data_IF_669642065095
#
_entry.id   IF_669642065095
#
_cell.length_a   1.000
_cell.length_b   1.000
_cell.length_c   1.000
_cell.angle_alpha   90.00
_cell.angle_beta   90.00
_cell.angle_gamma   90.00
#
_symmetry.space_group_name_H-M   'P 1'
#
loop_
_entity.id
_entity.type
_entity.pdbx_description
1 polymer ?
#
# COMPACT_ATOMS: atom_id res chain seq x y z
N UNK A 1 -11.60 10.89 -1.66
CA UNK A 1 -11.98 10.15 -3.54
C UNK A 1 -13.02 9.98 -3.96
N UNK A 2 -14.47 9.56 -3.24
CA UNK A 2 -15.43 9.20 -4.05
C UNK A 2 -15.94 11.00 -5.14
N UNK A 3 -15.59 11.84 -4.68
CA UNK A 3 -15.46 12.65 -5.70
C UNK A 3 -14.56 12.62 -6.77
N UNK A 4 -14.10 12.63 -7.03
CA UNK A 4 -12.21 12.23 -8.68
C UNK A 4 -13.56 11.14 -8.96
N UNK A 5 -13.58 9.65 -8.23
CA UNK A 5 -14.11 8.62 -8.99
C UNK A 5 -15.58 9.14 -9.81
N UNK A 6 -15.93 9.95 -8.95
CA UNK A 6 -17.47 10.24 -9.73
C UNK A 6 -17.02 11.10 -11.15
N UNK A 7 -16.00 12.38 -11.07
CA UNK A 7 -15.79 12.55 -11.82
C UNK A 7 -15.10 12.06 -13.06
N UNK A 8 -14.98 10.50 -12.83
CA UNK A 8 -14.29 9.24 -13.71
C UNK A 8 -12.30 9.90 -14.07
N UNK A 9 -12.03 10.42 -12.29
CA UNK A 9 -10.21 10.33 -12.33
C UNK A 9 -10.12 9.46 -11.36
N UNK A 10 -9.63 8.57 -11.47
CA UNK A 10 -9.04 7.24 -11.17
C UNK A 10 -7.68 7.95 -9.81
N UNK A 11 -8.04 6.71 -8.59
CA UNK A 11 -7.04 7.34 -7.90
C UNK A 11 -6.39 5.76 -7.62
N UNK A 12 -4.67 6.45 -7.37
CA UNK A 12 -3.87 5.52 -7.01
C UNK A 12 -4.09 5.53 -5.20
N UNK A 13 -4.20 3.94 -4.75
CA UNK A 13 -3.59 4.02 -3.28
C UNK A 13 -2.63 3.05 -2.26
N UNK A 14 -2.01 3.13 -1.73
CA UNK A 14 -1.20 2.21 -0.80
C UNK A 14 -1.81 1.54 0.29
N UNK A 15 -2.32 0.40 0.15
CA UNK A 15 -3.07 -0.71 0.89
C UNK A 15 -2.07 -2.18 0.93
N UNK A 16 -2.43 -2.37 2.59
CA UNK A 16 -1.55 -4.18 2.57
C UNK A 16 -3.10 -4.57 2.78
N UNK A 17 -2.37 -5.51 1.24
CA UNK A 17 -2.98 -6.64 0.68
C UNK A 17 -2.04 -7.77 0.86
N UNK A 18 -2.66 -8.85 1.34
CA UNK A 18 -1.53 -10.22 1.48
C UNK A 18 -1.85 -10.91 0.13
N UNK A 19 -0.89 -11.35 -0.01
CA UNK A 19 -0.63 -12.59 -1.44
C UNK A 19 -1.56 -13.86 -0.88
N UNK A 20 -1.14 -14.14 0.37
CA UNK A 20 -1.93 -15.23 0.96
C UNK A 20 -3.24 -15.41 0.10
N UNK A 21 -3.93 -14.47 0.63
CA UNK A 21 -5.31 -14.47 0.48
C UNK A 21 -5.89 -14.22 -1.10
N UNK A 22 -4.84 -14.47 -1.87
CA UNK A 22 -4.98 -15.12 -3.62
C UNK A 22 -6.58 -15.92 -3.95
N UNK A 23 -5.96 -17.25 -3.25
CA UNK A 23 -7.16 -18.37 -3.17
C UNK A 23 -8.75 -17.92 -2.75
N UNK A 24 -9.03 -16.82 -1.42
CA UNK A 24 -9.82 -16.95 -1.58
C UNK A 24 -10.68 -15.54 -2.13
N UNK A 25 -9.76 -14.88 -2.16
CA UNK A 25 -10.26 -13.26 -3.18
C UNK A 25 -10.36 -14.11 -4.73
N UNK A 26 -9.88 -15.30 -5.65
CA UNK A 26 -10.77 -15.63 -5.98
C UNK A 26 -12.00 -16.31 -5.88
N UNK A 27 -11.62 -17.12 -5.29
CA UNK A 27 -13.11 -17.82 -4.66
C UNK A 27 -14.14 -17.35 -4.65
N UNK A 28 -14.08 -16.12 -4.11
CA UNK A 28 -15.17 -15.18 -3.79
C UNK A 28 -15.40 -13.93 -4.91
N UNK A 29 -14.95 -14.09 -5.96
CA UNK A 29 -15.43 -13.15 -6.75
C UNK A 29 -14.48 -11.69 -6.95
N UNK A 30 -13.18 -11.90 -6.40
CA UNK A 30 -12.49 -10.56 -6.28
C UNK A 30 -12.79 -9.63 -4.82
N UNK A 31 -13.74 -10.22 -4.11
CA UNK A 31 -14.02 -9.30 -2.98
C UNK A 31 -13.18 -9.51 -1.80
N UNK A 32 -12.55 -8.75 -1.31
CA UNK A 32 -11.18 -8.62 -0.26
C UNK A 32 -11.62 -8.68 1.38
N UNK A 33 -11.67 -9.64 1.85
CA UNK A 33 -11.95 -9.80 2.92
C UNK A 33 -11.08 -8.97 4.27
N UNK A 34 -11.73 -8.39 5.45
CA UNK A 34 -11.25 -7.88 5.91
C UNK A 34 -10.19 -8.44 6.92
N UNK A 35 -9.14 -8.65 7.08
CA UNK A 35 -8.20 -8.85 7.90
C UNK A 35 -8.35 -9.15 9.57
N UNK A 36 -7.84 -10.27 10.19
CA UNK A 36 -8.84 -10.77 11.53
C UNK A 36 -7.63 -9.18 12.36
N UNK A 37 -8.54 -8.86 13.61
CA UNK A 37 -7.74 -8.25 14.63
C UNK A 37 -6.27 -8.18 15.45
N UNK A 38 -6.35 -9.54 15.17
CA UNK A 38 -4.92 -9.88 15.95
C UNK A 38 -4.48 -10.48 15.11
N UNK A 39 -4.41 -10.66 13.92
CA UNK A 39 -3.33 -10.94 12.58
C UNK A 39 -2.21 -10.29 12.55
N UNK A 40 -1.03 -10.71 13.67
CA UNK A 40 0.39 -9.55 13.61
C UNK A 40 0.67 -10.00 12.36
N UNK A 41 0.66 -11.14 11.49
CA UNK A 41 1.19 -11.13 9.94
C UNK A 41 1.15 -9.60 9.36
N UNK A 42 -0.56 -9.01 9.39
CA UNK A 42 -0.90 -7.40 8.83
C UNK A 42 0.40 -6.46 9.34
N UNK A 43 0.65 -6.76 10.06
CA UNK A 43 1.91 -5.86 10.96
C UNK A 43 3.47 -5.84 9.97
N UNK A 44 3.43 -6.92 9.39
CA UNK A 44 4.74 -7.43 8.51
C UNK A 44 4.52 -7.34 6.99
N UNK A 45 3.58 -7.13 6.96
CA UNK A 45 3.40 -6.83 5.19
C UNK A 45 3.76 -5.10 4.95
N UNK A 46 4.25 -5.36 3.78
CA UNK A 46 4.33 -4.13 2.81
C UNK A 46 3.06 -3.47 2.31
N UNK A 47 3.18 -2.31 1.76
CA UNK A 47 1.89 -1.57 1.03
C UNK A 47 2.14 -2.04 -0.41
N UNK A 48 0.89 -2.23 -1.18
CA UNK A 48 0.83 -2.66 -2.12
C UNK A 48 -0.19 -1.62 -2.96
N UNK A 49 0.59 -0.63 -4.05
CA UNK A 49 0.01 -0.04 -4.31
C UNK A 49 -1.42 -0.46 -5.84
N UNK A 50 -2.60 -0.23 -5.45
CA UNK A 50 -3.81 -0.46 -6.64
C UNK A 50 -4.58 0.99 -7.20
N UNK A 51 -4.82 0.93 -8.03
CA UNK A 51 -6.05 2.02 -8.41
C UNK A 51 -7.47 2.05 -8.53
N UNK A 52 -7.92 2.90 -7.91
CA UNK A 52 -9.44 2.74 -7.72
C UNK A 52 -9.51 3.23 -8.91
N UNK A 53 -10.67 2.75 -9.56
CA UNK A 53 -11.58 3.20 -10.99
C UNK A 53 -12.71 3.31 -10.75
N UNK A 54 -13.23 3.15 -9.46
CA UNK A 54 -14.93 3.27 -9.32
C UNK A 54 -15.63 2.65 -7.55
N UNK A 55 -16.50 2.87 -7.55
CA UNK A 55 -17.05 2.71 -5.90
C UNK A 55 -18.64 2.21 -6.04
N UNK A 56 -18.98 1.18 -5.25
CA UNK A 56 -20.47 0.87 -4.55
C UNK A 56 -20.62 1.57 -3.49
N UNK A 57 -21.55 2.29 -3.20
CA UNK A 57 -22.43 2.64 -1.78
C UNK A 57 -23.45 2.03 -1.27
N UNK A 58 -23.99 1.00 -2.47
CA UNK A 58 -24.96 0.44 -1.66
C UNK A 58 -24.15 -1.20 -1.07
N UNK A 59 -22.99 -1.55 -1.76
CA UNK A 59 -22.32 -2.72 -1.16
C UNK A 59 -21.23 -1.99 0.08
N UNK A 60 -20.94 -0.63 0.06
CA UNK A 60 -19.84 -0.24 0.43
C UNK A 60 -18.58 -0.40 0.28
N UNK A 61 -17.97 -0.85 -0.90
CA UNK A 61 -17.09 -0.77 -1.39
C UNK A 61 -16.16 -0.32 -3.05
N UNK A 62 -14.81 0.41 -2.99
CA UNK A 62 -14.52 0.82 -3.72
C UNK A 62 -13.68 -0.36 -4.84
N UNK A 63 -14.19 -0.12 -6.07
CA UNK A 63 -13.88 -1.19 -7.20
C UNK A 63 -11.65 -0.67 -7.80
N UNK A 64 -10.79 -1.68 -7.22
CA UNK A 64 -9.82 -1.02 -7.32
C UNK A 64 -8.94 -2.25 -8.39
N UNK A 65 -8.55 -1.73 -9.58
CA UNK A 65 -7.64 -2.14 -10.52
C UNK A 65 -6.64 -2.91 -10.06
N UNK A 66 -6.11 -3.69 -9.88
CA UNK A 66 -4.78 -4.81 -9.61
C UNK A 66 -3.82 -5.06 -10.81
N UNK A 67 -3.01 -5.66 -10.51
CA UNK A 67 -1.64 -5.69 -11.02
C UNK A 67 -1.07 -7.14 -11.17
N UNK A 68 -2.00 -8.05 -10.69
CA UNK A 68 -1.24 -9.55 -10.40
C UNK A 68 -2.26 -10.46 -11.62
N UNK A 69 -2.43 -10.03 -12.80
CA UNK A 69 -2.73 -10.44 -13.86
C UNK A 69 -4.21 -10.70 -14.09
N UNK A 70 -5.06 -11.11 -15.05
CA UNK A 70 -6.20 -11.53 -15.35
C UNK A 70 -6.96 -12.56 -14.49
N UNK A 71 -6.31 -13.55 -14.40
CA UNK A 71 -6.84 -14.67 -13.86
C UNK A 71 -7.18 -14.02 -12.08
N UNK A 72 -6.87 -13.34 -11.21
CA UNK A 72 -6.87 -12.45 -10.19
C UNK A 72 -8.24 -12.30 -9.92
N UNK A 73 -8.48 -12.53 -8.81
CA UNK A 73 -9.86 -11.78 -8.37
C UNK A 73 -10.84 -11.82 -9.49
N UNK A 74 -11.51 -10.73 -9.68
CA UNK A 74 -12.61 -10.50 -10.95
C UNK A 74 -11.88 -10.00 -12.15
N UNK A 75 -11.64 -10.69 -12.48
CA UNK A 75 -10.90 -10.31 -13.94
C UNK A 75 -9.55 -9.91 -14.13
N UNK A 76 -8.97 -9.50 -13.03
CA UNK A 76 -7.91 -8.72 -12.20
C UNK A 76 -8.09 -7.22 -11.45
N UNK A 77 -9.57 -7.61 -10.93
CA UNK A 77 -10.23 -6.69 -10.31
C UNK A 77 -10.24 -6.92 -8.75
N UNK A 78 -10.41 -6.03 -7.68
CA UNK A 78 -10.99 -6.94 -6.30
C UNK A 78 -11.83 -5.18 -5.98
N UNK A 79 -13.00 -6.18 -5.48
CA UNK A 79 -13.76 -5.14 -4.41
C UNK A 79 -13.16 -4.90 -2.75
N UNK A 80 -12.58 -3.07 -3.04
CA UNK A 80 -11.97 -3.22 -1.54
C UNK A 80 -13.16 -2.30 -0.58
N UNK A 81 -13.46 -3.14 0.83
CA UNK A 81 -14.25 -2.46 1.42
C UNK A 81 -13.96 -1.08 1.78
N UNK A 82 -14.62 -0.07 1.99
CA UNK A 82 -14.69 1.14 2.45
C UNK A 82 -13.90 1.05 4.05
N UNK A 83 -14.17 0.00 4.70
CA UNK A 83 -13.37 -0.19 5.94
C UNK A 83 -11.76 -0.07 6.09
N UNK A 84 -11.38 -1.12 5.32
CA UNK A 84 -9.93 -0.69 4.24
C UNK A 84 -9.21 0.39 4.77
N UNK A 85 -9.81 1.07 4.02
CA UNK A 85 -9.00 3.01 4.19
C UNK A 85 -9.95 3.20 5.94
N UNK A 86 -10.24 3.09 6.04
CA UNK A 86 -10.44 3.67 7.58
C UNK A 86 -9.51 2.88 9.14
N UNK A 87 -8.97 1.61 8.61
CA UNK A 87 -8.18 0.79 9.84
C UNK A 87 -6.78 0.74 9.01
N UNK A 88 -6.15 1.78 10.25
CA UNK A 88 -4.90 2.52 10.16
C UNK A 88 -3.62 1.41 9.85
N UNK A 89 -4.17 0.18 10.70
CA UNK A 89 -3.64 -1.15 10.21
C UNK A 89 -2.93 -1.36 8.66
N UNK A 90 -3.70 -1.34 7.80
CA UNK A 90 -4.00 -1.86 6.77
C UNK A 90 -3.83 -0.88 5.36
N UNK A 91 -3.65 0.85 5.87
CA UNK A 91 -3.01 1.43 5.40
C UNK A 91 -2.07 2.45 5.95
N UNK A 92 -1.02 2.65 5.41
CA UNK A 92 0.29 2.70 6.14
C UNK A 92 0.12 4.51 5.98
N UNK A 93 -0.56 4.88 5.11
CA UNK A 93 -0.55 6.07 4.56
C UNK A 93 -1.90 7.09 4.30
N UNK A 94 -2.86 6.75 5.37
CA UNK A 94 -4.18 7.34 4.67
C UNK A 94 -3.98 8.41 4.22
N UNK A 95 -3.47 9.81 4.35
CA UNK A 95 -3.24 10.72 3.67
C UNK A 95 -2.94 10.77 2.12
N UNK A 96 -2.54 9.75 1.83
CA UNK A 96 -1.51 9.62 0.68
C UNK A 96 -2.34 9.15 -0.36
N UNK A 97 -3.10 9.40 -1.22
CA UNK A 97 -4.27 9.57 -2.51
C UNK A 97 -3.38 9.87 -3.40
N UNK A 98 -3.15 9.43 -4.67
CA UNK A 98 -2.88 10.35 -5.96
C UNK A 98 -4.10 10.41 -7.07
N UNK A 99 -4.59 11.30 -7.42
CA UNK A 99 -5.41 11.21 -8.54
C UNK A 99 -4.99 11.57 -10.05
N UNK A 100 -4.83 10.50 -10.94
CA UNK A 100 -4.44 10.20 -12.08
C UNK A 100 -4.88 11.39 -12.89
N UNK A 101 -4.70 12.93 -13.36
CA UNK A 101 -5.29 13.97 -14.05
C UNK A 101 -5.16 13.64 -15.25
N UNK A 102 -4.04 13.55 -15.68
CA UNK A 102 -3.60 13.67 -17.16
C UNK A 102 -2.73 12.27 -17.42
N UNK A 103 -2.52 11.59 -18.96
CA UNK A 103 -1.95 10.73 -19.55
C UNK A 103 -1.14 11.01 -20.94
N UNK A 104 0.26 11.41 -20.82
CA UNK A 104 0.97 11.72 -21.30
C UNK A 104 1.22 10.77 -22.63
N UNK A 105 0.14 10.11 -23.55
CA UNK A 105 0.67 9.59 -25.06
C UNK A 105 1.57 9.53 -25.74
N UNK A 106 2.96 10.81 -25.22
CA UNK A 106 3.99 10.40 -26.60
C UNK A 106 4.84 10.89 -25.52
N UNK A 107 5.63 9.66 -25.60
CA UNK A 107 7.55 10.15 -25.06
C UNK A 107 8.71 10.86 -26.23
N UNK A 108 8.28 11.30 -26.66
CA UNK A 108 8.70 12.44 -27.89
C UNK A 108 8.64 13.67 -27.48
N UNK A 109 7.85 14.07 -26.51
CA UNK A 109 7.40 15.95 -26.23
C UNK A 109 7.52 15.65 -24.66
N UNK A 110 8.59 14.64 -23.65
CA UNK A 110 8.33 15.72 -22.27
C UNK A 110 8.60 16.59 -22.03
N UNK A 111 7.56 17.42 -21.77
CA UNK A 111 7.70 19.17 -21.39
C UNK A 111 8.81 18.41 -20.04
N UNK A 112 10.12 19.99 -19.76
CA UNK A 112 11.26 19.44 -18.91
C UNK A 112 10.95 18.93 -17.76
N UNK A 113 10.68 17.79 -17.03
CA UNK A 113 10.67 17.80 -15.85
C UNK A 113 10.32 18.73 -15.24
N UNK A 114 9.47 19.00 -14.75
CA UNK A 114 9.61 19.79 -13.20
C UNK A 114 9.74 18.66 -12.26
N UNK A 115 10.74 18.43 -11.39
CA UNK A 115 10.47 17.90 -10.23
C UNK A 115 9.33 18.69 -9.71
N UNK A 116 8.40 17.22 -9.22
CA UNK A 116 7.35 17.70 -8.44
C UNK A 116 8.40 18.05 -7.01
N UNK A 117 8.35 18.63 -6.30
CA UNK A 117 9.20 18.78 -5.21
C UNK A 117 8.40 18.11 -4.50
N UNK A 118 8.49 16.69 -4.71
CA UNK A 118 8.17 16.29 -3.10
C UNK A 118 8.91 16.15 -1.96
N UNK A 119 8.88 16.95 -1.21
CA UNK A 119 8.61 17.74 0.31
C UNK A 119 9.28 16.50 1.08
N UNK A 120 10.34 15.54 1.18
CA UNK A 120 10.73 14.64 1.53
C UNK A 120 11.07 15.12 2.58
N UNK A 121 9.97 15.01 3.64
CA UNK A 121 10.05 15.29 5.52
C UNK A 121 10.98 14.57 5.85
N UNK A 122 11.96 14.69 6.04
CA UNK A 122 13.32 13.85 6.48
C UNK A 122 12.45 12.87 7.67
N UNK A 123 12.32 11.27 6.72
CA UNK A 123 12.32 10.33 7.61
C UNK A 123 13.25 10.07 8.43
N UNK A 124 13.06 10.15 9.93
CA UNK A 124 13.99 10.18 10.67
C UNK A 124 15.03 8.96 11.57
N UNK A 125 16.01 8.90 10.23
CA UNK A 125 16.91 7.69 9.67
C UNK A 125 18.30 7.44 10.61
N UNK A 126 18.08 8.68 11.17
CA UNK A 126 19.13 8.91 12.17
C UNK A 126 18.78 8.22 13.80
N UNK A 127 17.74 7.84 14.00
CA UNK A 127 17.40 7.09 14.91
C UNK A 127 17.39 5.89 15.40
N UNK A 128 16.89 5.12 13.68
CA UNK A 128 17.32 3.70 13.79
C UNK A 128 18.45 3.54 13.22
N UNK A 129 19.67 4.12 12.94
CA UNK A 129 21.15 4.19 12.80
C UNK A 129 21.62 3.95 14.10
N UNK A 130 21.72 5.15 14.87
CA UNK A 130 21.71 4.97 16.50
C UNK A 130 21.12 3.60 17.21
N UNK A 131 20.04 3.44 17.51
CA UNK A 131 19.70 1.84 17.70
C UNK A 131 20.15 0.66 17.14
N UNK A 132 20.29 0.82 16.00
CA UNK A 132 21.34 -0.70 15.77
C UNK A 132 22.74 -0.70 16.09
N UNK A 133 23.47 0.58 15.87
CA UNK A 133 24.71 0.55 16.43
C UNK A 133 24.25 0.67 18.05
N UNK A 134 23.88 0.61 19.02
CA UNK A 134 23.91 0.19 20.50
C UNK A 134 23.45 -1.08 20.52
N UNK A 135 22.76 -2.09 19.86
CA UNK A 135 22.64 -2.88 20.23
C UNK A 135 23.53 -3.98 19.33
N UNK A 136 24.43 -4.10 18.16
CA UNK A 136 25.89 -4.18 17.89
C UNK A 136 26.99 -4.46 18.95
N UNK A 137 26.92 -3.08 19.58
CA UNK A 137 27.90 -2.91 20.70
C UNK A 137 28.05 -3.57 22.29
N UNK A 138 26.59 -3.36 22.62
CA UNK A 138 25.93 -4.36 23.73
C UNK A 138 26.38 -5.95 23.28
N UNK A 139 26.41 -6.81 22.13
CA UNK A 139 26.63 -8.12 22.05
C UNK A 139 27.77 -8.00 21.92
N UNK A 140 29.09 -7.14 21.05
CA UNK A 140 30.53 -7.51 21.16
C UNK A 140 31.13 -7.21 22.55
N UNK A 141 30.52 -6.72 23.54
CA UNK A 141 30.77 -6.72 25.06
C UNK A 141 30.99 -8.27 25.96
N UNK A 142 29.55 -8.99 25.73
CA UNK A 142 29.60 -9.66 26.13
C UNK A 142 30.34 -11.48 25.94
N UNK A 143 30.75 -11.29 24.33
CA UNK A 143 31.50 -12.48 23.93
C UNK A 143 33.13 -12.60 24.05
N UNK A 144 33.65 -11.53 25.02
CA UNK A 144 34.69 -11.63 25.03
C UNK A 144 35.10 -12.24 26.71
N UNK A 145 34.69 -12.50 27.37
CA UNK A 145 34.66 -12.60 28.46
C UNK A 145 34.45 -14.09 28.88
N UNK A 146 34.76 -14.94 28.20
CA UNK A 146 34.80 -16.69 28.33
C UNK A 146 35.75 -17.06 28.06
N UNK A 147 37.05 -16.61 27.42
CA UNK A 147 38.08 -17.77 27.17
C UNK A 147 39.58 -16.25 28.23
N UNK A 148 40.06 -16.77 29.28
CA UNK A 148 40.70 -16.64 30.26
C UNK A 148 40.38 -17.33 31.73
#
# INVERSE_FOLDING_TARGET
>A
MRTYLANKIPVVIAAKIKYEINGEVNANGGYLPIPDADDEEISYLGSHAVLLVGYDDDSEYFIARNSWGRDWGYYGYCFLPYQYLLDERLVNYPDYAYAITHVVARMDFLPPMRSLGVTTYPVDGQRRRARNRARSKSRATHAVSKYK
#
